data_IF_312118324254
#
_entry.id   IF_312118324254
#
_cell.length_a   1.000
_cell.length_b   1.000
_cell.length_c   1.000
_cell.angle_alpha   90.00
_cell.angle_beta   90.00
_cell.angle_gamma   90.00
#
_symmetry.space_group_name_H-M   'P 1'
#
loop_
_entity.id
_entity.type
_entity.pdbx_description
1 polymer ?
#
# COMPACT_ATOMS: atom_id res chain seq x y z
N UNK A 1 17.46 5.09 5.93
CA UNK A 1 17.49 6.51 6.61
C UNK A 1 17.23 6.10 8.24
N UNK A 2 17.20 5.15 8.96
CA UNK A 2 16.69 4.78 9.95
C UNK A 2 18.28 5.46 10.86
N UNK A 3 19.71 4.91 10.62
CA UNK A 3 20.40 5.06 10.79
C UNK A 3 21.09 6.67 10.78
N UNK A 4 20.74 7.38 9.43
CA UNK A 4 21.15 8.35 9.47
C UNK A 4 20.58 9.77 10.00
N UNK A 5 19.26 9.03 11.21
CA UNK A 5 18.54 9.54 11.71
C UNK A 5 18.39 9.55 13.09
N UNK A 6 19.26 8.39 13.17
CA UNK A 6 19.96 8.23 15.02
C UNK A 6 18.81 7.10 15.55
N UNK A 7 17.78 6.57 14.82
CA UNK A 7 16.72 6.04 15.32
C UNK A 7 17.30 4.17 15.46
N UNK A 8 18.66 3.90 14.84
CA UNK A 8 19.31 2.72 14.96
C UNK A 8 20.84 2.99 14.75
N UNK A 9 21.59 2.02 15.62
CA UNK A 9 23.08 2.84 15.80
C UNK A 9 23.43 2.06 14.47
N UNK A 10 24.53 2.36 13.68
CA UNK A 10 25.47 1.91 12.48
C UNK A 10 26.54 0.60 13.60
N UNK A 11 26.35 -0.51 12.79
CA UNK A 11 27.62 -1.17 12.73
C UNK A 11 28.88 -1.13 12.37
N UNK A 12 29.04 -0.80 10.84
CA UNK A 12 30.36 -0.36 10.46
C UNK A 12 30.16 1.04 9.64
N UNK A 13 31.04 1.07 9.30
CA UNK A 13 31.33 2.54 8.33
C UNK A 13 31.20 4.53 8.84
N UNK A 14 31.31 5.24 8.03
CA UNK A 14 30.95 6.52 8.89
C UNK A 14 30.16 7.36 8.00
N UNK A 15 29.55 8.08 8.69
CA UNK A 15 28.70 9.12 8.20
C UNK A 15 29.51 10.57 8.06
N UNK A 16 29.79 10.98 7.03
CA UNK A 16 30.23 12.81 7.14
C UNK A 16 28.86 13.52 6.79
N UNK A 17 28.49 14.25 7.75
CA UNK A 17 27.71 15.56 7.55
C UNK A 17 28.67 17.35 7.68
N UNK A 18 28.24 17.84 7.02
CA UNK A 18 29.16 19.10 6.93
C UNK A 18 31.13 18.90 7.42
N UNK A 19 31.17 18.16 6.19
CA UNK A 19 32.60 17.67 6.43
C UNK A 19 33.28 17.34 7.46
N UNK A 20 32.49 16.74 8.74
CA UNK A 20 32.84 15.79 9.73
C UNK A 20 32.16 14.66 9.65
N UNK A 21 33.13 13.46 10.52
CA UNK A 21 32.26 12.68 10.82
C UNK A 21 31.17 12.59 12.06
N UNK A 22 29.99 12.06 12.01
CA UNK A 22 28.98 11.80 12.59
C UNK A 22 28.44 10.92 13.06
N UNK A 23 28.21 10.11 14.19
CA UNK A 23 27.18 9.47 14.90
C UNK A 23 26.28 10.00 15.74
N UNK A 24 24.97 10.05 15.28
CA UNK A 24 23.58 10.26 16.43
C UNK A 24 23.24 9.21 16.77
N UNK A 25 23.61 9.57 18.14
CA UNK A 25 23.05 8.80 19.10
C UNK A 25 21.56 8.07 19.62
N UNK A 26 20.59 9.64 19.11
CA UNK A 26 19.51 9.78 19.05
C UNK A 26 18.49 10.18 18.10
N UNK A 27 17.77 10.21 17.95
CA UNK A 27 16.70 11.07 16.55
C UNK A 27 16.75 12.69 17.55
N UNK A 28 16.53 13.07 18.25
CA UNK A 28 16.91 14.42 18.94
C UNK A 28 18.01 14.70 18.77
N UNK A 29 19.57 14.37 18.51
CA UNK A 29 20.69 14.83 18.62
C UNK A 29 20.75 14.71 16.49
N UNK A 30 20.14 14.34 16.32
CA UNK A 30 20.06 14.00 14.35
C UNK A 30 19.37 15.63 14.01
N UNK A 31 17.71 15.84 15.40
CA UNK A 31 16.91 16.91 14.74
C UNK A 31 18.35 18.19 15.24
N UNK A 32 18.43 17.98 16.51
CA UNK A 32 19.49 19.15 16.89
C UNK A 32 20.33 20.14 16.20
N UNK A 33 21.04 18.77 15.36
CA UNK A 33 22.15 19.17 13.74
C UNK A 33 21.47 19.73 12.42
N UNK A 34 20.03 19.09 12.32
CA UNK A 34 19.13 19.52 11.42
C UNK A 34 19.07 18.40 10.36
N UNK A 35 19.20 17.33 10.56
CA UNK A 35 18.50 16.05 10.11
C UNK A 35 17.38 15.57 10.50
N UNK A 36 16.61 15.79 9.70
CA UNK A 36 14.76 15.35 10.07
C UNK A 36 14.34 14.09 9.06
N UNK A 37 13.66 13.84 9.72
CA UNK A 37 12.65 12.56 9.05
C UNK A 37 11.32 12.98 8.80
N UNK A 38 10.22 12.57 7.84
CA UNK A 38 9.28 12.24 7.50
C UNK A 38 8.62 11.01 7.84
N UNK A 39 7.75 10.52 7.91
CA UNK A 39 8.01 9.36 8.23
C UNK A 39 6.70 9.41 7.21
N UNK A 40 6.74 8.15 6.21
CA UNK A 40 5.02 7.09 5.76
C UNK A 40 4.27 7.47 6.62
N UNK A 41 4.20 7.13 7.99
CA UNK A 41 2.72 7.17 8.45
C UNK A 41 3.16 8.31 9.34
N UNK A 42 1.87 9.01 9.53
CA UNK A 42 1.67 10.31 9.78
C UNK A 42 1.97 10.16 11.50
N UNK A 43 2.72 11.07 12.37
CA UNK A 43 3.12 11.00 13.41
C UNK A 43 2.67 12.50 14.12
N UNK A 44 1.04 12.31 14.14
CA UNK A 44 0.60 13.72 15.13
C UNK A 44 -0.49 13.37 15.73
N UNK A 45 -0.34 14.02 16.16
CA UNK A 45 -1.21 13.69 17.49
C UNK A 45 -2.54 14.38 17.43
N UNK A 46 -3.59 13.45 17.53
CA UNK A 46 -5.12 14.69 16.92
C UNK A 46 -5.97 15.26 17.72
N UNK A 47 -5.71 14.99 18.99
CA UNK A 47 -6.24 16.15 19.84
C UNK A 47 -5.64 17.33 20.02
N UNK A 48 -4.19 17.57 19.97
CA UNK A 48 -3.47 18.71 19.78
C UNK A 48 -4.11 19.60 18.90
N UNK A 49 -4.06 21.03 18.71
CA UNK A 49 -3.91 22.04 17.63
C UNK A 49 -2.25 21.74 16.86
N UNK A 50 -2.82 22.38 15.72
CA UNK A 50 -1.72 22.47 14.58
C UNK A 50 -0.30 23.11 14.88
N UNK A 51 -0.79 23.90 15.93
CA UNK A 51 0.38 24.92 16.50
C UNK A 51 1.22 23.47 17.31
N UNK A 52 0.35 23.17 18.17
CA UNK A 52 1.06 22.67 19.19
C UNK A 52 1.51 21.15 18.82
N UNK A 53 1.39 20.48 17.54
CA UNK A 53 1.95 19.33 16.76
C UNK A 53 3.35 20.07 16.22
N UNK A 54 3.45 21.10 15.84
CA UNK A 54 4.69 21.76 15.25
C UNK A 54 5.65 21.46 16.22
N UNK A 55 5.29 22.42 17.43
CA UNK A 55 6.24 23.00 18.57
C UNK A 55 6.35 21.55 19.90
N UNK A 56 6.11 20.61 19.38
CA UNK A 56 6.03 19.21 20.73
C UNK A 56 7.18 18.89 21.04
N UNK A 57 7.44 19.39 22.09
CA UNK A 57 8.77 18.95 23.32
C UNK A 57 9.69 19.97 22.78
N UNK A 58 9.64 21.18 22.62
CA UNK A 58 10.48 22.45 22.20
C UNK A 58 9.55 23.80 22.11
N UNK A 59 7.87 23.62 22.88
CA UNK A 59 7.45 24.72 22.94
C UNK A 59 8.01 25.97 23.65
N UNK A 60 7.53 27.14 23.23
CA UNK A 60 8.19 28.32 23.24
C UNK A 60 7.32 28.84 24.45
N UNK A 61 8.92 29.55 25.52
CA UNK A 61 8.16 29.71 26.90
C UNK A 61 8.00 31.19 27.61
N UNK A 62 7.27 31.70 28.06
CA UNK A 62 6.92 33.07 28.64
C UNK A 62 7.46 32.62 30.53
N UNK A 63 8.61 32.62 30.84
CA UNK A 63 8.85 31.95 32.15
C UNK A 63 8.58 30.99 32.14
N UNK A 64 7.87 30.07 33.21
CA UNK A 64 7.89 28.64 33.55
C UNK A 64 6.26 28.11 32.71
N UNK A 65 5.62 29.12 31.83
CA UNK A 65 4.45 28.71 31.29
C UNK A 65 4.78 28.76 29.80
N UNK A 66 3.64 27.81 29.19
CA UNK A 66 4.21 27.80 27.54
C UNK A 66 2.90 29.24 26.50
N UNK A 67 3.91 29.49 25.82
CA UNK A 67 3.21 30.86 25.40
C UNK A 67 2.66 30.16 24.36
N UNK A 68 1.41 29.51 23.75
CA UNK A 68 0.49 29.72 23.13
C UNK A 68 0.59 30.67 21.83
N UNK A 69 0.26 32.01 22.33
CA UNK A 69 0.36 32.92 21.48
C UNK A 69 1.28 32.94 20.54
N UNK A 70 2.79 33.08 20.66
CA UNK A 70 4.29 32.72 20.44
C UNK A 70 4.10 31.67 19.22
N UNK A 71 3.49 30.25 19.54
CA UNK A 71 3.78 29.01 18.83
C UNK A 71 2.76 29.22 18.08
N UNK A 72 1.59 29.79 17.98
CA UNK A 72 0.69 30.38 16.90
C UNK A 72 0.85 31.22 15.86
N UNK A 73 1.87 32.46 16.68
CA UNK A 73 2.56 32.96 15.62
C UNK A 73 3.37 33.06 14.83
N UNK A 74 3.98 31.94 14.97
CA UNK A 74 4.99 31.37 14.92
C UNK A 74 5.47 30.47 13.42
N UNK A 75 3.97 29.33 13.96
CA UNK A 75 3.19 28.59 13.03
C UNK A 75 2.43 29.19 11.76
N UNK A 76 2.30 30.79 11.77
CA UNK A 76 1.43 31.48 11.03
C UNK A 76 2.69 31.50 9.76
N UNK A 77 3.77 32.08 10.59
CA UNK A 77 4.42 32.36 9.75
C UNK A 77 5.40 31.60 9.14
N UNK A 78 5.66 30.34 9.11
CA UNK A 78 5.95 28.92 9.05
C UNK A 78 4.91 28.80 7.36
N UNK A 79 4.00 29.12 7.44
CA UNK A 79 2.89 28.58 6.55
C UNK A 79 2.58 29.33 5.90
N UNK A 80 2.58 30.60 5.84
CA UNK A 80 2.82 32.15 4.96
C UNK A 80 4.17 31.70 3.86
N UNK A 81 5.43 31.50 4.70
CA UNK A 81 6.32 31.09 3.98
C UNK A 81 6.51 29.73 2.87
N UNK A 82 5.50 28.75 3.37
CA UNK A 82 5.26 27.37 2.59
C UNK A 82 4.54 27.60 2.05
N UNK A 83 3.12 29.00 1.83
CA UNK A 83 2.00 28.67 0.63
C UNK A 83 1.11 27.75 1.52
N UNK A 84 0.94 27.52 2.55
CA UNK A 84 0.06 26.61 3.35
C UNK A 84 -1.47 27.29 4.12
N UNK A 85 -2.34 26.75 3.72
CA UNK A 85 -3.34 27.40 3.57
C UNK A 85 -3.95 26.69 5.28
N UNK A 86 -3.69 26.71 6.39
CA UNK A 86 -4.37 26.12 7.59
C UNK A 86 -4.37 26.96 8.24
N UNK A 87 -5.03 27.27 9.83
CA UNK A 87 -5.20 27.59 10.90
C UNK A 87 -4.17 27.16 11.62
N UNK A 88 -3.28 27.11 12.40
CA UNK A 88 -2.71 26.38 13.18
C UNK A 88 -3.37 26.37 14.55
N UNK A 89 -4.64 26.83 14.65
CA UNK A 89 -5.45 26.57 16.16
C UNK A 89 -6.17 25.47 15.81
N UNK A 90 -6.37 24.97 14.59
CA UNK A 90 -7.41 23.70 14.32
C UNK A 90 -6.76 22.61 14.83
N UNK A 91 -7.92 21.66 15.47
CA UNK A 91 -7.37 20.53 16.20
C UNK A 91 -7.00 19.61 14.60
N UNK A 92 -5.72 18.78 15.11
CA UNK A 92 -5.15 17.82 13.82
C UNK A 92 -6.10 16.80 13.41
N UNK A 93 -7.08 16.11 14.47
CA UNK A 93 -7.76 15.21 14.10
C UNK A 93 -8.89 16.08 12.94
N UNK A 94 -9.05 17.41 12.86
CA UNK A 94 -10.63 17.74 11.89
C UNK A 94 -9.75 18.05 10.58
N UNK A 95 -8.32 17.78 10.35
CA UNK A 95 -7.37 18.08 8.79
C UNK A 95 -7.61 16.89 8.30
N UNK A 96 -7.85 17.27 6.90
CA UNK A 96 -7.66 16.05 5.84
C UNK A 96 -6.32 15.29 6.37
N UNK A 97 -5.86 14.08 5.26
CA UNK A 97 -4.83 13.43 5.62
C UNK A 97 -3.49 13.88 5.19
N UNK A 98 -4.04 14.84 3.45
CA UNK A 98 -2.96 15.50 2.95
C UNK A 98 -2.83 17.01 3.55
N UNK A 99 -3.81 17.62 4.49
CA UNK A 99 -3.29 18.84 5.10
C UNK A 99 -2.35 18.43 6.48
N UNK A 100 -2.62 17.26 6.84
CA UNK A 100 -1.62 16.64 8.09
C UNK A 100 -0.16 15.90 7.30
N UNK A 101 -0.22 15.72 6.59
CA UNK A 101 0.84 15.61 5.74
C UNK A 101 1.94 16.85 6.05
N UNK A 102 1.52 18.34 5.00
CA UNK A 102 1.67 19.50 5.12
C UNK A 102 2.13 20.21 6.36
N UNK A 103 1.35 19.53 7.38
CA UNK A 103 1.79 20.57 8.41
C UNK A 103 3.17 19.06 9.57
N UNK A 104 3.19 18.19 8.91
CA UNK A 104 4.43 17.58 9.72
C UNK A 104 5.62 17.76 8.36
N UNK A 105 5.68 18.25 7.56
CA UNK A 105 7.00 18.18 6.94
C UNK A 105 7.21 19.89 7.09
N UNK A 106 6.18 20.69 7.24
CA UNK A 106 6.12 22.30 7.64
C UNK A 106 6.77 22.13 9.61
N UNK A 107 6.83 21.09 10.56
CA UNK A 107 6.75 20.93 11.87
C UNK A 107 8.82 20.44 11.38
N UNK A 108 8.57 19.72 10.28
CA UNK A 108 10.59 19.12 9.57
C UNK A 108 10.95 20.14 9.67
N UNK A 109 10.81 21.66 8.95
CA UNK A 109 11.48 22.78 8.62
C UNK A 109 11.50 23.34 9.71
N UNK A 110 10.54 23.29 10.53
CA UNK A 110 10.56 24.48 11.66
C UNK A 110 11.90 23.82 12.66
N UNK A 111 12.17 23.12 12.48
CA UNK A 111 13.88 22.69 13.52
C UNK A 111 15.01 23.40 12.34
N UNK A 112 15.14 24.29 11.45
CA UNK A 112 15.88 25.03 11.14
C UNK A 112 16.83 23.46 10.01
N UNK A 113 16.02 22.92 9.30
CA UNK A 113 16.45 21.65 8.91
C UNK A 113 17.58 22.07 7.56
N UNK A 114 18.69 21.16 7.51
CA UNK A 114 19.18 21.33 6.17
C UNK A 114 19.44 19.80 5.57
N UNK A 115 19.18 18.98 6.10
CA UNK A 115 18.95 17.31 5.53
C UNK A 115 17.41 17.24 5.83
N UNK A 116 16.45 16.99 5.04
CA UNK A 116 15.05 15.90 5.08
C UNK A 116 15.11 14.88 4.48
N UNK A 117 14.84 14.08 4.95
CA UNK A 117 14.14 12.90 4.62
C UNK A 117 12.81 12.74 4.58
N UNK A 118 12.40 12.51 3.39
CA UNK A 118 10.58 11.92 2.84
C UNK A 118 10.80 10.84 2.86
N UNK A 119 10.18 10.14 3.66
CA UNK A 119 9.64 8.81 3.50
C UNK A 119 7.95 8.61 3.09
N UNK A 120 7.99 8.09 1.64
CA UNK A 120 6.86 7.77 1.07
C UNK A 120 5.80 8.91 1.25
N UNK A 121 6.15 10.30 1.36
CA UNK A 121 5.54 11.44 1.88
C UNK A 121 4.17 11.64 0.72
N UNK A 122 3.74 10.78 -0.27
CA UNK A 122 2.94 11.00 -1.53
C UNK A 122 1.62 10.11 -1.33
N UNK A 123 2.07 8.52 -0.30
CA UNK A 123 1.15 7.25 -0.57
C UNK A 123 -0.15 7.89 -0.11
N UNK A 124 -0.73 8.69 0.37
CA UNK A 124 -2.07 9.19 0.83
C UNK A 124 -2.71 10.73 0.26
N UNK A 125 -1.64 10.95 -0.83
CA UNK A 125 -2.11 12.47 -0.78
C UNK A 125 -2.66 12.16 -2.78
N UNK A 126 -4.05 13.16 -2.97
CA UNK A 126 -4.53 13.57 -4.17
C UNK A 126 -3.28 13.84 -5.12
N UNK A 127 -3.47 14.25 -6.14
CA UNK A 127 -2.51 14.24 -7.38
C UNK A 127 -2.52 15.83 -7.37
N UNK A 128 -3.26 16.77 -7.10
CA UNK A 128 -3.19 18.02 -6.76
C UNK A 128 -2.69 18.57 -4.63
N UNK A 129 -2.64 17.68 -4.61
CA UNK A 129 -1.99 17.56 -3.10
C UNK A 129 -0.48 17.41 -3.26
N UNK A 130 -0.04 16.46 -4.39
CA UNK A 130 1.59 16.23 -4.96
C UNK A 130 2.08 17.18 -5.12
N UNK A 131 1.17 17.40 -6.45
CA UNK A 131 1.62 18.68 -6.74
C UNK A 131 2.21 20.45 -5.93
N UNK A 132 1.24 20.58 -5.10
CA UNK A 132 1.65 20.97 -4.01
C UNK A 132 3.50 20.87 -3.36
N UNK A 133 2.94 20.20 -2.77
CA UNK A 133 4.04 18.92 -2.41
C UNK A 133 5.71 18.87 -3.25
N UNK A 134 5.39 19.17 -4.36
CA UNK A 134 6.84 19.16 -5.55
C UNK A 134 7.31 20.96 -5.30
N UNK A 135 6.19 21.76 -5.16
CA UNK A 135 6.03 23.23 -5.12
C UNK A 135 7.28 23.75 -4.34
N UNK A 136 6.35 22.65 -2.60
CA UNK A 136 6.96 22.75 -1.57
C UNK A 136 8.30 22.45 -1.69
N UNK A 137 8.41 21.25 -2.04
CA UNK A 137 10.07 20.54 -2.16
C UNK A 137 11.29 21.53 -3.30
N UNK A 138 11.12 21.85 -4.20
CA UNK A 138 11.41 22.91 -5.31
C UNK A 138 11.76 23.94 -4.66
N UNK A 139 11.66 24.67 -3.47
CA UNK A 139 11.01 26.00 -2.64
C UNK A 139 12.54 25.82 -1.61
N UNK A 140 12.17 24.55 -1.12
CA UNK A 140 12.92 24.04 0.07
C UNK A 140 14.67 23.75 -0.50
N UNK A 141 14.45 23.18 -1.96
CA UNK A 141 15.80 23.38 -2.52
C UNK A 141 16.27 24.22 -2.87
N UNK A 142 15.91 25.38 -3.63
CA UNK A 142 16.17 26.74 -3.66
C UNK A 142 16.73 27.58 -2.71
N UNK A 143 16.64 27.12 -1.35
CA UNK A 143 17.12 27.38 -0.09
C UNK A 143 18.07 26.92 0.75
N UNK A 144 18.51 26.00 -0.62
CA UNK A 144 19.76 25.19 -0.06
C UNK A 144 19.47 23.62 1.11
N UNK A 145 18.32 23.50 1.12
CA UNK A 145 18.07 22.12 2.05
C UNK A 145 18.17 21.17 0.68
N UNK A 146 18.97 20.05 1.74
CA UNK A 146 19.12 19.08 0.92
C UNK A 146 18.30 17.76 1.38
N UNK A 147 17.52 17.64 0.10
CA UNK A 147 16.25 16.93 0.18
C UNK A 147 16.42 15.09 -0.11
N UNK A 148 16.22 14.15 1.06
CA UNK A 148 16.10 12.60 0.38
C UNK A 148 14.95 12.17 0.30
N UNK A 149 14.29 11.62 -1.10
CA UNK A 149 13.01 11.72 -1.25
C UNK A 149 12.81 9.74 -1.46
N UNK A 150 12.01 9.27 -0.99
CA UNK A 150 11.90 8.11 -0.92
C UNK A 150 10.77 7.46 -1.49
N UNK A 151 10.18 7.13 -2.42
CA UNK A 151 9.06 6.40 -3.34
C UNK A 151 9.68 5.24 -3.77
N UNK A 152 8.37 4.33 -4.40
CA UNK A 152 8.40 3.35 -5.07
C UNK A 152 7.62 4.11 -6.86
N UNK A 153 6.82 5.27 -6.38
CA UNK A 153 6.26 5.90 -7.65
C UNK A 153 7.51 6.67 -8.70
N UNK A 154 7.55 5.69 -9.58
CA UNK A 154 8.74 6.09 -10.59
C UNK A 154 8.40 7.42 -11.06
N UNK A 155 7.87 8.04 -11.29
CA UNK A 155 7.49 9.35 -12.28
C UNK A 155 8.04 10.34 -11.40
N UNK A 156 7.08 10.34 -9.84
CA UNK A 156 7.77 11.42 -9.16
C UNK A 156 9.01 11.38 -8.88
N UNK A 157 9.98 10.44 -8.70
CA UNK A 157 10.85 10.03 -8.42
C UNK A 157 11.63 10.79 -9.70
N UNK A 158 11.25 10.60 -11.31
CA UNK A 158 11.96 11.44 -12.36
C UNK A 158 11.02 12.87 -12.12
N UNK A 159 10.42 13.33 -12.07
CA UNK A 159 10.15 14.49 -11.86
C UNK A 159 10.45 15.55 -10.78
N UNK A 160 11.19 15.01 -9.28
CA UNK A 160 12.03 15.90 -8.70
C UNK A 160 13.02 15.34 -8.47
N UNK A 161 13.97 14.42 -7.88
CA UNK A 161 15.22 13.88 -8.10
C UNK A 161 16.06 14.27 -9.29
N UNK A 162 17.33 14.83 -8.33
CA UNK A 162 18.83 15.18 -9.24
C UNK A 162 19.45 13.89 -9.89
N UNK A 163 19.33 13.06 -8.80
CA UNK A 163 19.96 11.94 -8.75
C UNK A 163 19.56 10.53 -8.05
N UNK A 164 19.49 9.28 -8.97
CA UNK A 164 18.39 8.39 -8.15
C UNK A 164 19.59 7.19 -7.87
N UNK A 165 19.53 6.94 -6.52
CA UNK A 165 19.87 6.01 -5.68
C UNK A 165 19.48 4.47 -5.59
N UNK A 166 19.22 3.50 -6.28
CA UNK A 166 18.60 2.12 -5.89
C UNK A 166 19.15 1.49 -5.23
N UNK A 167 18.62 0.88 -3.93
CA UNK A 167 19.14 -0.19 -2.59
C UNK A 167 18.07 -1.32 -2.90
N UNK A 168 18.71 -2.68 -2.84
CA UNK A 168 17.86 -3.99 -2.78
C UNK A 168 18.38 -4.82 -2.17
N UNK A 169 18.17 -4.95 -1.01
CA UNK A 169 17.87 -5.72 -0.41
C UNK A 169 19.37 -5.43 0.82
N UNK A 170 19.19 -4.15 0.96
CA UNK A 170 20.04 -3.64 1.98
C UNK A 170 21.33 -3.17 1.30
N UNK A 171 21.71 -3.42 0.15
CA UNK A 171 22.68 -3.49 -0.89
C UNK A 171 22.28 -2.27 -1.78
N UNK A 172 23.60 -1.08 -1.93
CA UNK A 172 23.64 -0.35 -2.80
C UNK A 172 23.58 -0.97 -4.48
N UNK A 173 23.09 -0.59 -4.95
CA UNK A 173 22.94 -1.68 -6.49
C UNK A 173 23.38 -0.18 -7.93
N UNK A 174 22.95 1.13 -7.32
CA UNK A 174 23.46 1.96 -8.83
C UNK A 174 23.19 3.45 -8.21
N UNK A 175 23.64 4.43 -8.41
CA UNK A 175 23.39 5.88 -8.03
C UNK A 175 23.69 6.52 -9.47
N UNK A 176 23.13 7.31 -10.15
CA UNK A 176 22.88 8.10 -11.29
C UNK A 176 22.41 8.89 -11.12
N UNK A 177 22.44 10.05 -12.31
CA UNK A 177 21.87 11.24 -12.43
C UNK A 177 20.67 11.02 -13.01
N UNK A 178 19.13 11.51 -12.99
CA UNK A 178 18.08 11.28 -13.05
C UNK A 178 17.94 11.24 -14.52
N UNK A 179 18.60 12.38 -15.27
CA UNK A 179 18.58 12.08 -16.52
C UNK A 179 19.23 11.74 -17.36
N UNK A 180 20.14 10.77 -16.86
CA UNK A 180 21.14 9.56 -17.44
C UNK A 180 20.41 7.89 -17.15
N UNK A 181 19.85 8.05 -16.43
CA UNK A 181 18.80 7.02 -16.14
C UNK A 181 17.13 6.71 -16.68
N UNK A 182 17.15 5.76 -17.40
CA UNK A 182 16.01 5.29 -17.90
C UNK A 182 15.16 4.20 -16.82
N UNK A 183 13.69 4.50 -17.31
CA UNK A 183 12.57 4.07 -16.32
C UNK A 183 12.98 2.25 -16.50
N UNK A 184 13.39 1.62 -17.46
CA UNK A 184 13.66 -0.06 -17.54
C UNK A 184 14.78 -0.57 -17.01
N UNK A 185 15.52 0.49 -17.11
CA UNK A 185 16.92 0.69 -15.85
C UNK A 185 17.05 0.55 -14.47
N UNK A 186 16.13 1.42 -14.21
CA UNK A 186 15.70 1.44 -12.59
C UNK A 186 14.65 0.38 -12.27
N UNK A 187 13.75 0.01 -13.06
CA UNK A 187 13.41 -1.20 -12.33
C UNK A 187 13.99 -2.65 -12.63
N UNK A 188 14.93 -2.51 -13.62
CA UNK A 188 16.07 -3.69 -13.87
C UNK A 188 16.69 -3.76 -12.38
N UNK A 189 17.33 -2.80 -11.83
CA UNK A 189 18.34 -2.45 -10.94
C UNK A 189 17.45 -2.99 -9.39
N UNK A 190 15.97 -2.54 -9.60
CA UNK A 190 15.37 -2.84 -8.66
C UNK A 190 15.06 -4.31 -8.01
N UNK A 191 14.77 -5.00 -9.15
CA UNK A 191 14.01 -6.18 -9.18
C UNK A 191 15.45 -7.19 -9.06
N UNK A 192 15.98 -6.46 -9.99
CA UNK A 192 17.29 -7.88 -10.03
C UNK A 192 17.42 -8.33 -11.26
N UNK A 193 16.71 -8.44 -11.94
CA UNK A 193 16.29 -9.13 -13.41
C UNK A 193 16.03 -7.77 -14.03
N UNK A 194 16.24 -7.91 -15.76
CA UNK A 194 15.83 -7.20 -16.41
C UNK A 194 14.34 -7.95 -16.70
N UNK A 195 13.19 -6.76 -17.00
CA UNK A 195 11.72 -7.10 -16.75
C UNK A 195 11.66 -6.30 -18.41
N UNK A 196 11.99 -7.13 -19.15
CA UNK A 196 11.35 -6.60 -20.51
C UNK A 196 10.35 -6.13 -21.01
N UNK A 197 9.11 -6.68 -19.95
CA UNK A 197 7.90 -5.91 -19.31
C UNK A 197 7.76 -5.54 -18.05
N UNK A 198 6.97 -4.23 -17.58
CA UNK A 198 6.68 -3.56 -16.60
C UNK A 198 5.72 -5.01 -15.66
N UNK A 199 4.66 -5.43 -16.72
CA UNK A 199 3.86 -6.72 -16.27
C UNK A 199 4.01 -8.12 -16.89
N UNK A 200 4.03 -8.99 -15.82
CA UNK A 200 3.87 -10.36 -17.11
C UNK A 200 2.93 -10.53 -18.10
N UNK A 201 3.21 -11.42 -19.15
CA UNK A 201 2.35 -11.05 -19.79
C UNK A 201 0.84 -12.24 -19.46
N UNK A 202 -0.48 -12.11 -20.17
CA UNK A 202 -1.66 -12.15 -19.64
C UNK A 202 -1.90 -12.86 -20.56
N UNK A 203 -1.70 -14.35 -20.39
CA UNK A 203 -1.67 -15.62 -21.21
C UNK A 203 -2.75 -16.81 -20.44
N UNK A 204 -3.25 -16.62 -20.06
CA UNK A 204 -4.38 -17.00 -19.89
C UNK A 204 -5.43 -17.09 -20.63
N UNK A 205 -6.46 -18.15 -20.61
CA UNK A 205 -7.68 -18.28 -21.65
C UNK A 205 -8.89 -18.84 -21.04
N UNK A 206 -9.44 -17.42 -20.84
CA UNK A 206 -10.85 -17.82 -20.25
C UNK A 206 -11.70 -18.87 -20.72
N UNK A 207 -12.53 -19.33 -19.82
CA UNK A 207 -13.68 -20.29 -20.20
C UNK A 207 -14.68 -19.91 -20.36
N UNK A 208 -15.84 -20.97 -19.82
CA UNK A 208 -17.38 -20.35 -20.02
C UNK A 208 -17.72 -19.54 -18.65
N UNK A 209 -18.46 -18.94 -18.57
CA UNK A 209 -19.18 -18.37 -17.34
C UNK A 209 -19.67 -19.02 -16.33
N UNK A 210 -18.95 -18.59 -15.27
CA UNK A 210 -19.11 -19.73 -13.93
C UNK A 210 -19.91 -18.70 -13.10
N UNK A 211 -19.08 -17.07 -12.94
CA UNK A 211 -19.90 -16.62 -12.01
C UNK A 211 -20.72 -15.44 -12.90
N UNK A 212 -21.95 -15.51 -12.15
CA UNK A 212 -22.84 -14.14 -12.26
C UNK A 212 -23.38 -13.39 -11.40
N UNK A 213 -22.95 -11.95 -11.37
CA UNK A 213 -23.71 -11.18 -10.54
C UNK A 213 -24.50 -10.41 -11.69
N UNK A 214 -25.67 -10.35 -10.51
CA UNK A 214 -27.35 -9.90 -11.03
C UNK A 214 -28.26 -9.24 -10.41
N UNK A 215 -28.26 -7.59 -11.03
CA UNK A 215 -28.74 -6.65 -10.31
C UNK A 215 -28.78 -6.36 -8.75
N UNK A 216 -26.76 -6.28 -8.17
CA UNK A 216 -26.82 -6.20 -7.06
C UNK A 216 -27.25 -4.95 -6.86
N UNK A 217 -27.78 -4.65 -5.63
CA UNK A 217 -28.11 -3.35 -4.89
C UNK A 217 -27.77 -3.60 -3.28
N UNK A 218 -27.36 -2.20 -2.81
CA UNK A 218 -27.50 -3.06 -1.27
C UNK A 218 -28.29 -1.39 -0.35
N UNK A 219 -28.63 -1.12 0.45
CA UNK A 219 -29.58 -0.40 1.15
C UNK A 219 -28.72 0.66 2.10
N UNK A 220 -27.80 0.33 2.23
CA UNK A 220 -26.91 1.29 3.32
C UNK A 220 -25.43 2.22 2.18
N UNK A 221 -25.56 3.20 3.22
CA UNK A 221 -23.87 3.91 2.21
C UNK A 221 -22.90 3.49 2.26
N UNK A 222 -21.58 3.09 1.82
CA UNK A 222 -22.24 3.69 0.06
C UNK A 222 -23.12 2.84 -0.91
N UNK A 223 -23.84 3.13 -1.83
CA UNK A 223 -24.86 1.96 -2.48
C UNK A 223 -24.24 1.90 -3.14
N UNK A 224 -24.73 0.51 -3.23
CA UNK A 224 -24.29 0.12 -4.83
C UNK A 224 -25.77 -0.25 -5.74
N UNK A 225 -25.74 0.55 -6.93
CA UNK A 225 -27.33 0.05 -7.55
C UNK A 225 -26.95 -0.32 -9.04
N UNK A 226 -27.82 -1.77 -8.95
CA UNK A 226 -28.21 -2.43 -9.90
C UNK A 226 -27.09 -3.15 -10.96
N UNK A 227 -25.88 -3.15 -10.08
CA UNK A 227 -24.44 -3.99 -10.81
C UNK A 227 -24.80 -5.33 -11.07
N UNK A 228 -24.69 -5.48 -12.49
CA UNK A 228 -24.54 -6.61 -13.21
C UNK A 228 -23.63 -7.20 -14.10
N UNK A 229 -22.72 -7.88 -14.05
CA UNK A 229 -21.61 -8.49 -14.82
C UNK A 229 -21.48 -10.11 -14.57
N UNK A 230 -20.41 -10.51 -15.58
CA UNK A 230 -20.42 -12.23 -15.66
C UNK A 230 -18.82 -12.08 -15.69
N UNK A 231 -18.53 -13.09 -15.32
CA UNK A 231 -17.10 -13.81 -15.09
C UNK A 231 -17.19 -15.00 -15.16
N UNK A 232 -15.94 -15.56 -16.39
CA UNK A 232 -15.48 -17.11 -16.73
C UNK A 232 -14.40 -17.40 -15.77
N UNK A 233 -14.58 -18.76 -16.04
CA UNK A 233 -13.50 -19.26 -15.91
C UNK A 233 -12.18 -19.43 -15.92
N UNK A 234 -11.07 -18.86 -15.01
CA UNK A 234 -9.77 -18.97 -15.51
C UNK A 234 -9.57 -17.14 -15.70
N UNK A 235 -10.17 -15.98 -15.38
CA UNK A 235 -10.55 -15.08 -16.40
C UNK A 235 -9.70 -14.08 -14.73
N UNK A 236 -9.23 -13.41 -15.53
CA UNK A 236 -8.67 -12.18 -14.49
C UNK A 236 -9.78 -11.09 -14.73
N UNK A 237 -10.76 -10.94 -14.07
CA UNK A 237 -11.55 -9.38 -14.14
C UNK A 237 -11.19 -8.15 -13.21
N UNK A 238 -10.81 -7.39 -14.26
CA UNK A 238 -10.22 -5.68 -13.14
C UNK A 238 -11.93 -5.01 -13.05
N UNK A 239 -11.37 -4.36 -11.50
CA UNK A 239 -12.30 -3.42 -11.54
C UNK A 239 -11.64 -2.01 -11.15
N UNK A 240 -12.09 -1.14 -11.93
CA UNK A 240 -11.17 0.45 -12.04
C UNK A 240 -12.73 1.76 -11.01
N UNK A 241 -12.02 2.53 -10.71
CA UNK A 241 -12.95 3.51 -10.15
C UNK A 241 -12.02 4.67 -9.23
N UNK A 242 -12.53 5.55 -8.94
CA UNK A 242 -12.29 7.02 -7.68
C UNK A 242 -12.10 6.12 -6.68
N UNK A 243 -11.71 6.55 -5.30
CA UNK A 243 -11.72 6.11 -4.39
C UNK A 243 -13.24 6.95 -4.15
N UNK A 244 -13.95 5.92 -3.15
CA UNK A 244 -15.91 6.13 -2.97
C UNK A 244 -16.81 5.50 -4.25
N UNK A 245 -16.22 4.57 -5.49
CA UNK A 245 -16.50 4.72 -6.05
C UNK A 245 -17.80 3.28 -6.30
N UNK A 246 -17.35 2.07 -4.74
CA UNK A 246 -18.09 1.26 -4.51
C UNK A 246 -17.36 -0.09 -4.26
N UNK A 247 -16.04 -0.08 -5.53
CA UNK A 247 -15.18 -1.66 -5.17
C UNK A 247 -15.69 -2.40 -4.30
N UNK A 248 -14.92 -1.54 -3.31
CA UNK A 248 -14.48 -2.29 -1.67
C UNK A 248 -15.99 -3.00 -1.56
N UNK A 249 -16.96 -1.96 -1.50
CA UNK A 249 -18.25 -2.38 -1.20
C UNK A 249 -19.12 -3.69 -1.68
N UNK A 250 -18.22 -3.77 -2.92
CA UNK A 250 -18.93 -4.58 -4.50
C UNK A 250 -18.12 -5.86 -3.94
N UNK A 251 -16.94 -5.91 -3.44
CA UNK A 251 -16.45 -7.25 -3.07
C UNK A 251 -16.98 -7.59 -1.89
N UNK A 252 -16.99 -6.84 -0.68
CA UNK A 252 -17.20 -7.36 0.48
C UNK A 252 -19.16 -7.75 0.34
N UNK A 253 -19.89 -6.90 -0.71
CA UNK A 253 -21.30 -7.75 -0.92
C UNK A 253 -21.52 -9.20 -1.32
N UNK A 254 -20.60 -9.21 -2.37
CA UNK A 254 -20.35 -10.65 -2.89
C UNK A 254 -20.07 -11.53 -1.69
N UNK A 255 -19.07 -11.22 -1.17
CA UNK A 255 -18.01 -11.99 0.34
C UNK A 255 -19.59 -11.98 1.16
N UNK A 256 -20.47 -11.41 1.30
CA UNK A 256 -21.29 -11.32 2.32
C UNK A 256 -20.94 -10.78 3.73
N UNK A 257 -19.50 -9.97 3.06
CA UNK A 257 -19.92 -8.77 4.65
C UNK A 257 -20.79 -7.76 4.44
N UNK A 258 -21.13 -7.54 3.37
CA UNK A 258 -22.12 -6.30 3.45
C UNK A 258 -23.59 -6.85 3.05
N UNK A 259 -24.32 -6.91 3.90
CA UNK A 259 -25.84 -7.27 3.03
C UNK A 259 -26.33 -6.61 2.40
N UNK A 260 -26.85 -7.53 1.05
CA UNK A 260 -27.18 -7.71 -0.14
C UNK A 260 -29.03 -6.88 -0.19
N UNK A 261 -28.89 -6.11 -0.49
CA UNK A 261 -31.23 -5.50 -0.38
C UNK A 261 -31.51 -6.22 -1.70
N UNK A 262 -30.95 -6.75 -2.95
CA UNK A 262 -31.51 -7.06 -4.33
C UNK A 262 -30.47 -7.80 -5.20
N UNK A 263 -30.69 -8.47 -5.85
CA UNK A 263 -30.29 -9.46 -6.84
C UNK A 263 -29.77 -10.38 -6.63
N UNK A 264 -29.24 -11.30 -7.19
CA UNK A 264 -28.44 -12.39 -6.92
C UNK A 264 -27.11 -12.51 -7.63
N UNK A 265 -26.49 -14.03 -7.05
CA UNK A 265 -24.91 -14.43 -7.42
C UNK A 265 -25.48 -16.19 -7.30
N UNK A 266 -24.92 -16.16 -9.07
CA UNK A 266 -25.05 -17.23 -9.51
C UNK A 266 -23.48 -17.79 -9.60
N UNK A 267 -23.44 -19.19 -9.33
CA UNK A 267 -21.85 -19.89 -8.91
C UNK A 267 -21.67 -20.63 -9.18
N UNK A 268 -21.82 -21.67 -11.20
CA UNK A 268 -21.34 -22.81 -11.35
C UNK A 268 -23.16 -23.16 -11.53
N UNK A 269 -23.90 -22.45 -12.35
CA UNK A 269 -25.39 -22.73 -12.39
C UNK A 269 -26.48 -22.67 -10.92
N UNK A 270 -25.83 -22.61 -10.06
CA UNK A 270 -26.55 -22.56 -8.94
C UNK A 270 -26.35 -20.71 -8.34
N UNK A 271 -27.78 -20.41 -7.78
CA UNK A 271 -28.18 -19.35 -7.29
C UNK A 271 -27.64 -19.12 -5.46
N UNK A 272 -26.34 -18.08 -5.53
CA UNK A 272 -26.11 -18.23 -3.68
C UNK A 272 -26.80 -17.40 -3.09
N UNK A 273 -26.53 -17.60 -1.72
CA UNK A 273 -27.39 -16.37 -0.79
C UNK A 273 -26.28 -16.67 0.28
N UNK A 274 -25.30 -15.97 0.55
CA UNK A 274 -24.18 -15.59 1.62
C UNK A 274 -24.82 -15.02 2.79
N UNK A 275 -24.85 -15.03 4.03
CA UNK A 275 -25.19 -14.76 5.05
C UNK A 275 -24.03 -13.87 5.64
N UNK A 276 -22.94 -14.79 5.50
CA UNK A 276 -22.30 -14.48 6.08
C UNK A 276 -20.85 -14.65 5.34
N UNK A 277 -19.41 -13.65 5.48
CA UNK A 277 -18.24 -14.45 5.07
C UNK A 277 -17.85 -15.75 4.89
N UNK A 278 -18.00 -16.60 6.36
CA UNK A 278 -17.93 -17.93 6.26
C UNK A 278 -19.13 -19.06 4.97
N UNK A 279 -20.29 -18.02 5.13
CA UNK A 279 -20.83 -19.27 3.72
C UNK A 279 -20.38 -19.03 2.18
N UNK A 280 -19.43 -17.50 1.84
CA UNK A 280 -19.05 -17.84 0.59
C UNK A 280 -17.47 -18.55 0.96
N UNK A 281 -16.69 -18.94 1.91
CA UNK A 281 -15.67 -19.20 2.13
C UNK A 281 -15.87 -20.89 2.28
N UNK A 282 -16.71 -21.51 2.68
CA UNK A 282 -17.48 -22.69 2.46
C UNK A 282 -18.06 -23.17 0.82
N UNK A 283 -18.35 -22.08 0.32
CA UNK A 283 -18.50 -22.15 -1.37
C UNK A 283 -17.29 -22.35 -2.01
N UNK A 284 -15.89 -22.00 -1.88
CA UNK A 284 -14.66 -21.93 -2.22
C UNK A 284 -14.25 -20.07 -2.75
N UNK A 285 -14.93 -19.19 -2.24
CA UNK A 285 -14.53 -18.21 -2.33
C UNK A 285 -13.59 -17.24 -1.27
N UNK A 286 -12.79 -16.58 -2.27
CA UNK A 286 -11.63 -15.75 -0.93
C UNK A 286 -11.90 -14.29 -1.15
N UNK A 287 -11.26 -13.77 0.05
CA UNK A 287 -11.31 -12.12 -0.04
C UNK A 287 -9.77 -12.11 0.41
N UNK A 288 -9.26 -11.12 -0.47
CA UNK A 288 -7.97 -10.21 0.22
C UNK A 288 -8.38 -9.23 -0.06
N UNK A 289 -8.32 -8.07 1.41
CA UNK A 289 -8.88 -6.79 1.53
C UNK A 289 -7.84 -6.12 1.34
N UNK A 290 -7.99 -4.80 1.08
CA UNK A 290 -7.16 -3.22 0.86
C UNK A 290 -6.73 -3.12 2.15
N UNK A 291 -6.78 -3.06 3.60
CA UNK A 291 -6.24 -2.92 4.71
C UNK A 291 -5.63 -4.14 5.38
N UNK A 292 -4.20 -4.32 4.76
CA UNK A 292 -3.46 -5.39 4.69
C UNK A 292 -3.24 -5.96 6.66
N UNK A 293 -3.15 -4.88 7.74
CA UNK A 293 -2.58 -4.86 8.66
C UNK A 293 -3.78 -5.14 9.71
N UNK A 294 -5.09 -4.07 9.62
CA UNK A 294 -6.15 -3.84 10.24
C UNK A 294 -6.97 -5.80 10.00
N UNK A 295 -7.51 -6.08 8.50
CA UNK A 295 -8.58 -6.93 8.32
C UNK A 295 -7.52 -8.19 7.89
N UNK A 296 -6.49 -8.08 7.22
CA UNK A 296 -5.42 -9.20 7.03
C UNK A 296 -4.96 -10.14 7.33
N UNK A 297 -4.01 -9.73 8.95
CA UNK A 297 -3.18 -10.29 9.37
C UNK A 297 -3.29 -10.36 10.79
N UNK A 298 -3.01 -11.37 11.64
CA UNK A 298 -3.15 -10.59 13.32
C UNK A 298 -1.57 -10.76 13.56
N UNK A 299 -0.89 -8.97 13.62
CA UNK A 299 0.10 -8.65 13.77
C UNK A 299 1.06 -9.28 15.05
N UNK A 300 0.05 -9.73 16.24
CA UNK A 300 0.61 -10.27 16.84
C UNK A 300 0.91 -11.80 17.02
N UNK A 301 0.63 -12.56 16.10
CA UNK A 301 0.69 -13.88 15.92
C UNK A 301 2.19 -14.34 14.89
N UNK A 302 2.30 -14.88 14.46
CA UNK A 302 3.61 -15.66 13.96
C UNK A 302 2.64 -16.51 12.68
N UNK A 303 3.85 -16.22 11.52
CA UNK A 303 3.23 -16.80 10.09
C UNK A 303 2.27 -18.43 10.39
N UNK A 304 3.03 -19.36 11.08
CA UNK A 304 1.89 -20.63 11.14
C UNK A 304 0.51 -20.16 11.19
N UNK A 305 0.37 -19.06 12.51
CA UNK A 305 -1.41 -19.10 12.80
C UNK A 305 -1.93 -18.48 11.79
N UNK A 306 -0.83 -17.33 10.89
CA UNK A 306 -1.69 -16.18 10.09
C UNK A 306 -1.99 -17.01 8.59
N UNK A 307 -1.46 -18.02 8.36
CA UNK A 307 -1.58 -18.80 7.22
C UNK A 307 -3.06 -20.05 7.53
N UNK A 308 -2.06 -20.58 8.62
CA UNK A 308 -3.70 -21.54 8.67
C UNK A 308 -4.82 -21.34 9.28
N UNK A 309 -5.00 -20.35 10.11
CA UNK A 309 -6.39 -19.74 10.49
C UNK A 309 -7.83 -19.65 10.17
N UNK A 310 -7.88 -19.28 8.37
CA UNK A 310 -8.67 -19.45 7.30
C UNK A 310 -8.69 -20.93 7.28
N UNK A 311 -8.24 -21.96 7.81
CA UNK A 311 -8.71 -23.49 7.64
C UNK A 311 -8.24 -24.25 8.81
N UNK A 312 -8.62 -23.78 9.97
CA UNK A 312 -8.44 -24.43 11.11
C UNK A 312 -9.24 -25.67 11.42
N UNK A 313 -10.25 -25.89 11.08
CA UNK A 313 -11.08 -27.26 10.49
C UNK A 313 -10.02 -28.69 10.26
N UNK A 314 -8.92 -27.96 9.31
CA UNK A 314 -8.24 -29.06 8.47
C UNK A 314 -6.81 -29.23 9.28
N UNK A 315 -6.99 -29.07 10.46
CA UNK A 315 -6.04 -28.85 11.44
C UNK A 315 -6.27 -29.52 12.42
N UNK A 316 -7.38 -30.30 12.31
CA UNK A 316 -8.11 -31.00 14.12
C UNK A 316 -7.32 -32.23 14.05
N UNK A 317 -6.73 -32.97 15.19
CA UNK A 317 -6.82 -34.21 15.29
C UNK A 317 -7.08 -33.94 17.08
N UNK A 318 -8.21 -34.87 16.85
CA UNK A 318 -9.04 -35.19 17.83
C UNK A 318 -9.85 -33.49 18.14
N UNK A 319 -10.01 -33.26 19.41
CA UNK A 319 -10.47 -32.40 20.36
C UNK A 319 -9.45 -31.61 19.99
N UNK A 320 -8.08 -30.95 19.58
CA UNK A 320 -6.85 -30.46 19.77
C UNK A 320 -6.35 -29.98 18.21
N UNK A 321 -5.70 -28.80 18.08
CA UNK A 321 -5.35 -28.46 16.65
C UNK A 321 -3.85 -28.92 16.88
N UNK A 322 -3.56 -29.84 15.27
CA UNK A 322 -2.22 -30.55 15.60
C UNK A 322 -1.25 -29.62 14.96
N UNK A 323 -0.84 -28.71 15.66
CA UNK A 323 0.72 -27.88 15.56
C UNK A 323 1.44 -28.20 14.72
N UNK A 324 2.22 -29.57 14.53
CA UNK A 324 2.81 -29.88 13.53
C UNK A 324 2.65 -29.80 12.07
N UNK A 325 1.26 -30.35 12.11
CA UNK A 325 0.62 -30.37 10.86
C UNK A 325 0.43 -28.47 10.46
N UNK A 326 0.07 -27.76 11.06
CA UNK A 326 0.19 -26.20 10.73
C UNK A 326 1.18 -25.84 9.92
N UNK A 327 2.45 -26.21 11.14
CA UNK A 327 3.89 -25.75 10.67
C UNK A 327 4.34 -26.14 9.31
N UNK A 328 4.03 -27.82 9.24
CA UNK A 328 4.51 -28.04 7.77
C UNK A 328 3.46 -27.83 6.48
N UNK A 329 2.49 -27.38 7.00
CA UNK A 329 1.86 -26.59 5.67
C UNK A 329 2.25 -25.53 5.71
N UNK A 330 2.65 -24.95 6.55
CA UNK A 330 2.94 -22.87 6.68
C UNK A 330 4.29 -22.95 5.54
N UNK A 331 5.23 -24.69 6.19
CA UNK A 331 6.68 -24.09 5.44
C UNK A 331 6.57 -24.32 3.98
N UNK A 332 5.44 -25.25 3.35
CA UNK A 332 5.07 -25.44 2.15
C UNK A 332 4.57 -24.12 1.28
N UNK A 333 4.07 -23.28 2.00
CA UNK A 333 3.60 -21.81 1.55
C UNK A 333 4.56 -20.82 1.49
N UNK A 334 5.66 -21.13 2.58
CA UNK A 334 6.55 -20.22 2.36
C UNK A 334 7.43 -20.32 1.71
N UNK A 335 7.62 -21.56 0.52
CA UNK A 335 8.06 -22.12 -0.22
C UNK A 335 7.43 -21.84 -1.36
N UNK A 336 6.46 -22.28 -1.93
CA UNK A 336 5.60 -21.54 -2.85
C UNK A 336 5.71 -20.57 -3.03
N UNK A 337 5.06 -19.12 -1.90
CA UNK A 337 5.10 -18.27 -2.27
C UNK A 337 6.40 -17.41 -2.19
N UNK A 338 7.69 -18.24 -2.28
CA UNK A 338 8.84 -17.65 -1.65
C UNK A 338 9.00 -16.38 -0.65
N UNK A 339 8.48 -16.75 0.00
CA UNK A 339 8.26 -15.71 1.34
C UNK A 339 10.04 -15.62 2.07
N UNK A 340 10.39 -15.13 1.83
CA UNK A 340 11.47 -14.30 2.81
C UNK A 340 11.28 -14.12 4.16
N UNK A 341 11.84 -14.94 5.25
CA UNK A 341 11.39 -15.02 6.78
C UNK A 341 12.65 -16.08 7.37
N UNK A 342 12.68 -15.84 8.51
CA UNK A 342 13.56 -17.04 9.11
C UNK A 342 12.76 -18.14 9.32
N UNK A 343 11.50 -18.49 9.00
CA UNK A 343 10.79 -19.85 9.31
C UNK A 343 9.37 -19.58 10.10
N UNK A 344 8.19 -20.56 10.04
CA UNK A 344 7.08 -20.48 10.11
C UNK A 344 6.87 -19.88 11.30
N UNK A 345 7.51 -19.84 12.67
CA UNK A 345 7.27 -19.34 13.77
C UNK A 345 7.98 -17.83 13.66
N UNK A 346 8.36 -17.15 12.51
CA UNK A 346 8.41 -15.71 12.96
C UNK A 346 7.37 -14.55 12.72
N UNK A 347 7.73 -13.79 13.39
CA UNK A 347 6.36 -13.00 13.68
C UNK A 347 5.84 -12.10 12.67
N UNK A 348 4.94 -12.01 12.61
CA UNK A 348 4.51 -11.35 11.01
C UNK A 348 4.66 -9.75 10.89
N UNK A 349 4.59 -9.43 11.96
CA UNK A 349 5.00 -8.35 12.33
C UNK A 349 6.52 -7.52 11.89
N UNK A 350 7.64 -8.78 11.90
CA UNK A 350 8.85 -8.91 11.44
C UNK A 350 8.85 -8.33 9.77
N UNK A 351 8.15 -8.64 9.36
CA UNK A 351 8.06 -9.33 7.56
C UNK A 351 7.96 -7.98 7.07
N UNK A 352 8.72 -7.35 5.93
CA UNK A 352 8.53 -6.36 4.89
C UNK A 352 6.94 -6.47 4.10
N UNK A 353 6.27 -5.54 3.90
CA UNK A 353 4.84 -5.21 3.20
C UNK A 353 4.80 -6.87 1.85
N UNK A 354 5.65 -6.82 1.35
CA UNK A 354 5.64 -7.96 0.32
C UNK A 354 5.43 -9.18 0.66
N UNK A 355 6.33 -9.56 1.70
CA UNK A 355 6.29 -10.59 2.52
C UNK A 355 5.43 -11.03 3.35
N UNK A 356 4.38 -9.76 3.72
CA UNK A 356 3.21 -9.99 4.53
C UNK A 356 1.90 -10.33 3.33
N UNK A 357 2.28 -9.81 2.68
CA UNK A 357 1.49 -10.01 1.32
C UNK A 357 1.09 -11.35 0.73
N UNK A 358 2.38 -12.03 0.91
CA UNK A 358 2.56 -13.17 0.34
C UNK A 358 1.93 -14.41 1.26
N UNK A 359 1.89 -14.16 2.78
CA UNK A 359 1.72 -14.89 3.72
C UNK A 359 0.00 -14.88 3.80
N UNK A 360 -0.75 -13.35 3.30
CA UNK A 360 -2.43 -13.56 3.06
C UNK A 360 -2.51 -13.81 2.41
N UNK A 361 -1.60 -14.25 0.64
CA UNK A 361 -1.93 -15.00 -0.42
C UNK A 361 -1.97 -16.87 0.27
N UNK A 362 -0.86 -16.98 1.01
CA UNK A 362 -0.78 -18.36 1.47
C UNK A 362 -2.08 -18.69 2.32
N UNK A 363 -2.21 -17.80 3.26
CA UNK A 363 -3.59 -18.26 4.07
C UNK A 363 -4.93 -18.68 3.15
N UNK A 364 -5.01 -18.09 2.01
CA UNK A 364 -6.30 -18.53 1.25
C UNK A 364 -6.33 -19.67 0.14
N UNK A 365 -5.06 -19.59 -0.21
CA UNK A 365 -4.17 -20.76 -0.96
C UNK A 365 -4.34 -22.20 -0.01
N UNK A 366 -3.97 -22.02 1.18
CA UNK A 366 -4.36 -23.30 1.86
C UNK A 366 -6.15 -24.06 1.77
N UNK A 367 -6.84 -23.00 1.57
CA UNK A 367 -8.13 -23.64 1.14
C UNK A 367 -8.54 -24.10 0.00
N UNK A 368 -7.92 -23.44 -1.19
CA UNK A 368 -7.87 -23.64 -2.42
C UNK A 368 -9.26 -23.29 -3.09
N UNK A 369 -9.50 -21.82 -2.99
CA UNK A 369 -10.67 -20.98 -3.25
C UNK A 369 -10.68 -21.39 -5.01
N UNK A 370 -12.02 -21.37 -5.65
CA UNK A 370 -12.11 -21.10 -7.00
C UNK A 370 -12.69 -19.90 -7.27
N UNK A 371 -12.85 -18.76 -6.32
CA UNK A 371 -13.11 -17.46 -6.79
C UNK A 371 -12.24 -16.86 -5.88
N UNK A 372 -11.41 -16.19 -6.28
CA UNK A 372 -10.23 -15.41 -5.42
C UNK A 372 -10.81 -13.96 -5.92
N UNK A 373 -10.89 -13.12 -4.81
CA UNK A 373 -11.63 -11.69 -4.91
C UNK A 373 -10.09 -11.09 -4.09
N UNK A 374 -9.57 -9.72 -4.57
CA UNK A 374 -8.78 -9.13 -4.25
C UNK A 374 -9.03 -7.26 -4.66
N UNK A 375 -8.87 -6.75 -2.87
CA UNK A 375 -8.71 -5.48 -3.26
C UNK A 375 -7.72 -4.68 -2.55
N UNK A 376 -6.89 -3.71 -4.16
CA UNK A 376 -5.97 -2.96 -4.03
C UNK A 376 -4.64 -4.51 -3.09
N UNK A 377 -4.84 -5.63 -4.39
CA UNK A 377 -3.57 -6.66 -3.61
C UNK A 377 -2.27 -6.54 -3.53
N UNK A 378 -1.74 -5.26 -4.17
CA UNK A 378 -0.47 -4.59 -4.39
C UNK A 378 -0.48 -3.30 -3.65
N UNK A 379 -1.11 -2.64 -2.88
CA UNK A 379 -1.06 -1.39 -2.26
C UNK A 379 0.12 -1.56 -0.99
N UNK A 380 1.13 -0.58 -1.24
CA UNK A 380 2.26 -0.80 -0.19
C UNK A 380 3.00 -1.33 -0.12
N UNK A 381 3.39 -1.93 -1.39
CA UNK A 381 4.40 -3.12 -1.57
C UNK A 381 5.62 -2.59 -2.58
N UNK A 382 6.48 -2.85 -2.53
CA UNK A 382 7.59 -2.25 -3.78
C UNK A 382 7.00 -3.54 -4.97
N UNK A 383 8.23 -2.41 -6.31
CA UNK A 383 8.30 -3.16 -7.15
C UNK A 383 8.08 -4.73 -7.50
N UNK A 384 8.99 -5.17 -7.09
CA UNK A 384 9.61 -6.23 -7.24
C UNK A 384 8.47 -7.32 -6.32
N UNK A 385 7.97 -6.77 -5.60
CA UNK A 385 7.04 -7.88 -4.75
C UNK A 385 5.73 -7.58 -5.25
N UNK A 386 5.61 -6.38 -6.21
CA UNK A 386 4.59 -6.24 -6.93
C UNK A 386 4.59 -7.40 -8.21
N UNK A 387 5.58 -7.21 -9.25
CA UNK A 387 5.61 -8.09 -10.00
C UNK A 387 5.51 -9.62 -9.60
N UNK A 388 6.24 -10.30 -8.87
CA UNK A 388 6.01 -11.50 -7.73
C UNK A 388 4.19 -11.93 -7.18
N UNK A 389 3.85 -11.08 -7.50
CA UNK A 389 2.31 -10.94 -6.83
C UNK A 389 1.64 -11.27 -8.57
N UNK A 390 1.57 -10.38 -9.42
CA UNK A 390 0.95 -10.51 -10.53
C UNK A 390 1.51 -12.16 -11.63
N UNK A 391 2.63 -12.53 -11.17
CA UNK A 391 2.74 -13.66 -11.68
C UNK A 391 1.90 -14.41 -11.06
N UNK A 392 1.90 -14.58 -9.70
CA UNK A 392 1.04 -15.30 -8.99
C UNK A 392 -1.00 -15.52 -9.33
N UNK A 393 -1.06 -14.14 -9.57
CA UNK A 393 -2.74 -13.83 -10.31
C UNK A 393 -2.60 -14.68 -11.06
N UNK A 394 -1.51 -14.63 -12.25
CA UNK A 394 -1.79 -14.82 -13.74
C UNK A 394 -1.32 -16.99 -13.92
N UNK A 395 -0.81 -17.32 -12.83
CA UNK A 395 -0.67 -18.27 -12.87
C UNK A 395 -2.01 -18.93 -12.02
N UNK A 396 -2.68 -18.40 -11.03
CA UNK A 396 -3.67 -18.66 -10.44
C UNK A 396 -4.57 -18.90 -11.51
N UNK A 397 -4.96 -17.92 -12.34
CA UNK A 397 -5.91 -17.94 -13.48
C UNK A 397 -5.92 -19.14 -15.10
N UNK A 398 -4.50 -19.25 -14.97
CA UNK A 398 -3.98 -20.60 -15.93
C UNK A 398 -4.39 -22.06 -15.01
N UNK A 399 -4.65 -21.94 -13.56
CA UNK A 399 -4.88 -22.85 -13.20
C UNK A 399 -6.25 -23.61 -13.20
N UNK A 400 -7.05 -22.04 -14.18
CA UNK A 400 -8.48 -21.75 -13.58
C UNK A 400 -9.12 -21.33 -12.73
N UNK A 401 -8.72 -20.33 -11.96
CA UNK A 401 -9.04 -20.09 -10.66
C UNK A 401 -9.80 -18.61 -11.65
N UNK A 402 -11.14 -18.20 -10.73
CA UNK A 402 -11.89 -17.24 -11.10
C UNK A 402 -11.50 -16.54 -10.56
N UNK A 403 -11.07 -15.17 -11.07
CA UNK A 403 -10.36 -13.74 -10.14
C UNK A 403 -10.78 -12.58 -10.31
N UNK A 404 -10.84 -12.12 -9.56
CA UNK A 404 -11.67 -10.41 -9.20
C UNK A 404 -10.80 -9.49 -8.85
N UNK A 405 -9.88 -8.80 -9.61
CA UNK A 405 -9.29 -7.83 -9.17
C UNK A 405 -9.53 -6.10 -8.67
N UNK A 406 -9.25 -5.73 -7.91
CA UNK A 406 -9.76 -4.04 -7.84
C UNK A 406 -8.58 -3.50 -7.53
N UNK A 407 -8.27 -2.18 -8.25
CA UNK A 407 -6.69 -1.28 -7.86
C UNK A 407 -7.22 -0.18 -8.36
N UNK A 408 -6.49 1.21 -7.02
CA UNK A 408 -6.49 1.71 -7.40
C UNK A 408 -5.52 2.56 -8.63
N UNK A 409 -4.88 2.11 -8.94
CA UNK A 409 -3.41 1.70 -9.92
C UNK A 409 -3.92 1.48 -11.29
N UNK A 410 -4.14 2.44 -12.19
CA UNK A 410 -4.57 2.03 -13.96
C UNK A 410 -3.91 1.32 -14.79
N UNK A 411 -2.41 1.43 -14.42
CA UNK A 411 -1.85 0.68 -15.11
C UNK A 411 -1.70 -0.79 -14.45
N UNK A 412 -2.15 -1.40 -13.29
CA UNK A 412 -1.77 -2.51 -13.03
C UNK A 412 -2.94 -3.59 -13.34
N UNK A 413 -4.59 -2.30 -13.57
CA UNK A 413 -5.88 -3.04 -13.94
C UNK A 413 -5.30 -3.17 -15.69
N UNK A 414 -5.20 -2.52 -16.50
CA UNK A 414 -4.32 -2.47 -17.85
C UNK A 414 -3.58 -3.97 -18.35
N UNK A 415 -2.44 -4.21 -16.91
CA UNK A 415 -1.39 -4.86 -17.48
C UNK A 415 -1.71 -6.55 -16.97
N UNK A 416 -2.61 -6.58 -15.91
CA UNK A 416 -3.08 -8.08 -15.53
C UNK A 416 -4.41 -8.76 -15.54
N UNK A 417 -5.21 -7.78 -16.15
CA UNK A 417 -6.69 -8.25 -16.49
C UNK A 417 -6.92 -8.86 -17.75
N UNK A 418 -7.74 -9.21 -18.09
CA UNK A 418 -8.55 -10.01 -19.35
C UNK A 418 -9.64 -8.55 -19.93
N UNK A 419 -10.61 -8.10 -18.81
CA UNK A 419 -11.34 -7.09 -18.64
C UNK A 419 -11.64 -6.62 -17.72
N UNK A 420 -12.16 -4.86 -17.97
CA UNK A 420 -12.41 -4.43 -17.22
C UNK A 420 -13.44 -3.74 -16.84
N UNK A 421 -14.20 -3.65 -15.78
CA UNK A 421 -15.56 -3.06 -14.94
C UNK A 421 -14.97 -1.54 -14.63
N UNK A 422 -15.55 -0.68 -15.24
CA UNK A 422 -15.16 0.92 -14.68
C UNK A 422 -16.44 0.93 -13.98
N UNK A 423 -16.31 1.33 -12.21
CA UNK A 423 -17.53 1.46 -11.37
C UNK A 423 -17.37 3.39 -11.10
N UNK A 424 -18.30 3.81 -10.84
CA UNK A 424 -18.56 5.29 -10.52
C UNK A 424 -19.92 5.31 -9.52
N UNK A 425 -19.62 6.12 -8.70
CA UNK A 425 -20.75 6.27 -7.66
C UNK A 425 -21.87 4.60 -7.14
N UNK A 426 -21.12 4.03 -6.98
CA UNK A 426 -22.01 2.52 -6.76
C UNK A 426 -22.79 1.94 -8.16
N UNK A 427 -22.11 2.28 -9.35
CA UNK A 427 -22.59 1.84 -10.37
C UNK A 427 -21.15 1.39 -10.81
N UNK A 428 -21.72 0.23 -11.91
CA UNK A 428 -21.21 -0.05 -13.38
C UNK A 428 -21.28 0.77 -14.28
N UNK A 429 -20.55 1.90 -14.50
CA UNK A 429 -20.52 2.88 -15.80
C UNK A 429 -20.09 1.44 -16.89
N UNK A 430 -20.06 1.02 -17.41
CA UNK A 430 -19.23 0.11 -18.58
C UNK A 430 -18.10 -1.45 -18.23
N UNK A 431 -17.99 -2.02 -19.42
CA UNK A 431 -16.94 -3.04 -19.51
C UNK A 431 -16.46 -2.62 -20.54
N UNK A 432 -14.95 -3.31 -20.50
CA UNK A 432 -14.18 -3.06 -21.52
C UNK A 432 -13.15 -4.02 -21.59
N UNK A 433 -13.42 -4.73 -23.09
CA UNK A 433 -12.26 -6.07 -23.37
C UNK A 433 -10.85 -5.22 -23.42
N UNK A 434 -10.08 -6.00 -22.70
CA UNK A 434 -8.43 -5.94 -23.38
C UNK A 434 -8.29 -6.66 -24.14
N UNK A 435 -7.69 -5.98 -25.14
CA UNK A 435 -7.18 -6.78 -26.34
C UNK A 435 -5.35 -7.22 -26.29
N UNK A 436 -5.40 -8.09 -25.97
CA UNK A 436 -4.10 -8.77 -25.37
C UNK A 436 -2.97 -8.98 -26.89
N UNK A 437 -3.08 -8.54 -27.60
CA UNK A 437 -2.52 -8.92 -29.29
C UNK A 437 -1.81 -7.23 -28.93
N UNK A 438 0.03 -7.07 -29.24
CA UNK A 438 0.31 -6.21 -29.44
C UNK A 438 0.08 -6.12 -31.08
N UNK A 439 -0.50 -4.56 -31.06
CA UNK A 439 -0.34 -4.59 -32.28
C UNK A 439 1.32 -4.03 -32.77
N UNK A 440 1.01 -4.70 -34.14
CA UNK A 440 2.35 -4.76 -34.98
C UNK A 440 3.11 -3.39 -35.45
N UNK A 441 2.14 -2.17 -34.94
CA UNK A 441 2.25 -0.98 -35.90
C UNK A 441 1.85 0.37 -34.20
N UNK A 442 2.99 0.33 -33.54
CA UNK A 442 3.01 2.19 -32.95
C UNK A 442 4.40 1.92 -32.13
#
# INVERSE_FOLDING_TARGET
MKVLTGIYQKDSGSITYKGQEVAFHNTREAQDNGVVIVHQELNMVGDLTVAQNIFIGREPKKGIRVDDKKMIEDSKKLFQDLNIEIDPREKMSNLTVGKQQMCEIAKAISYHSKVIVLDEPTSSLTAPEVEKLFKMMRQLKAQGIALIYISHKMDEIFEICDEISVLRDGSLVMTKPSKETDMNELIAAMVGRSLDNRFPPVDNTPGETILSVQNISTKYAPKLQNISFDIKKGEIFGFYGLVGAGRTELLETIFGIRTRAEGNIVYDGKVLNFSSPKDAMDHGFALITEERKANGLFLKGDITFNTTIANMKHYKSGIALSHDKMVRATAEEIKIMHTKCMGPDDMIANLSGGNQQKVIFGKWLERSPSVFMMDDPTRGIDVGAKYEIYELIINMAKQGKTIIVVSSEMPEILGITNRIGVMSNGRLAGICLLYTSPSPRD
#
